data_IF_771399707648
#
_entry.id   IF_771399707648
#
_cell.length_a   1.000
_cell.length_b   1.000
_cell.length_c   1.000
_cell.angle_alpha   90.00
_cell.angle_beta   90.00
_cell.angle_gamma   90.00
#
_symmetry.space_group_name_H-M   'P 1'
#
loop_
_entity.id
_entity.type
_entity.pdbx_description
1 polymer ?
#
# COMPACT_ATOMS: atom_id res chain seq x y z
N UNK A 1 -47.08 -16.07 26.66
CA UNK A 1 -45.14 -16.34 26.67
C UNK A 1 -44.01 -17.22 25.96
N UNK A 2 -44.48 -16.82 24.68
CA UNK A 2 -43.78 -17.60 23.71
C UNK A 2 -43.03 -16.36 22.38
N UNK A 3 -42.39 -15.63 23.22
CA UNK A 3 -41.31 -14.60 21.98
C UNK A 3 -40.00 -13.72 22.58
N UNK A 4 -39.13 -14.88 23.00
CA UNK A 4 -38.21 -14.09 23.50
C UNK A 4 -36.87 -14.87 23.34
N UNK A 5 -37.10 -15.63 22.12
CA UNK A 5 -35.10 -17.02 22.19
C UNK A 5 -34.76 -16.59 20.69
N UNK A 6 -34.59 -16.11 20.12
CA UNK A 6 -34.12 -15.64 18.62
C UNK A 6 -33.09 -14.27 18.04
N UNK A 7 -32.88 -13.95 19.36
CA UNK A 7 -31.79 -13.03 19.63
C UNK A 7 -30.53 -13.10 20.07
N UNK A 8 -30.14 -13.94 20.42
CA UNK A 8 -28.72 -14.12 20.89
C UNK A 8 -27.80 -14.81 20.12
N UNK A 9 -27.83 -14.80 18.93
CA UNK A 9 -26.94 -15.48 17.64
C UNK A 9 -26.37 -14.55 17.32
N UNK A 10 -26.37 -13.35 17.96
CA UNK A 10 -24.83 -12.53 17.75
C UNK A 10 -23.73 -13.31 17.21
N UNK A 11 -23.90 -13.53 16.22
CA UNK A 11 -21.79 -14.11 16.04
C UNK A 11 -21.32 -13.44 16.73
N UNK A 12 -20.32 -13.73 17.63
CA UNK A 12 -19.14 -13.05 17.83
C UNK A 12 -17.93 -13.40 16.42
N UNK A 13 -18.03 -12.45 15.73
CA UNK A 13 -16.95 -12.68 14.57
C UNK A 13 -15.97 -12.11 15.30
N UNK A 14 -15.20 -12.62 15.53
CA UNK A 14 -13.75 -12.09 16.07
C UNK A 14 -13.25 -11.10 14.69
N UNK A 15 -12.92 -9.73 15.51
CA UNK A 15 -12.45 -8.96 14.41
C UNK A 15 -10.54 -9.60 14.14
N UNK A 16 -10.12 -9.95 13.08
CA UNK A 16 -8.84 -10.38 12.93
C UNK A 16 -8.34 -9.01 12.43
N UNK A 17 -7.72 -8.48 13.07
CA UNK A 17 -6.46 -7.31 12.75
C UNK A 17 -5.15 -7.33 12.14
N UNK A 18 -5.03 -7.04 11.04
CA UNK A 18 -3.66 -7.31 10.46
C UNK A 18 -3.18 -5.80 10.02
N UNK A 19 -2.01 -5.44 10.97
CA UNK A 19 -1.19 -4.99 10.51
C UNK A 19 -0.24 -4.49 8.57
N UNK A 20 0.44 -3.77 8.26
CA UNK A 20 0.58 -3.36 7.60
C UNK A 20 2.17 -2.78 7.79
N UNK A 21 3.36 -3.52 7.17
CA UNK A 21 4.96 -3.26 7.51
C UNK A 21 5.11 -3.06 6.32
N UNK A 22 6.22 -1.96 6.41
CA UNK A 22 6.62 -1.40 4.81
C UNK A 22 8.64 -1.74 5.32
N UNK A 23 8.60 -2.80 4.62
CA UNK A 23 10.02 -3.28 4.34
C UNK A 23 9.89 -4.69 5.01
N UNK A 24 10.92 -5.63 5.13
CA UNK A 24 11.12 -6.49 6.30
C UNK A 24 11.20 -6.62 7.37
N UNK A 25 11.53 -5.37 8.40
CA UNK A 25 11.55 -4.78 9.49
C UNK A 25 10.86 -3.64 9.60
N UNK A 26 10.99 -3.40 11.17
CA UNK A 26 10.50 -1.85 11.46
C UNK A 26 11.39 -0.81 11.44
N UNK A 27 12.82 -1.22 10.93
CA UNK A 27 14.26 -0.69 10.72
C UNK A 27 14.09 -0.65 9.30
N UNK A 28 13.55 -1.74 8.62
CA UNK A 28 14.30 -1.66 6.98
C UNK A 28 13.27 -1.23 6.06
N UNK A 29 13.75 -0.11 5.16
CA UNK A 29 12.43 0.10 4.38
C UNK A 29 12.42 -1.10 2.82
N UNK A 30 11.56 -1.58 2.50
CA UNK A 30 11.19 -1.81 1.05
C UNK A 30 11.70 -0.59 -0.02
N UNK A 31 12.34 -1.14 -0.73
CA UNK A 31 13.53 -0.45 -1.92
C UNK A 31 12.56 0.29 -2.64
N UNK A 32 11.63 -0.11 -2.88
CA UNK A 32 10.10 0.51 -3.27
C UNK A 32 9.77 2.10 -2.81
N UNK A 33 10.23 2.82 -2.16
CA UNK A 33 9.60 4.11 -1.44
C UNK A 33 11.33 4.76 -1.66
N UNK A 34 12.14 3.79 -1.82
CA UNK A 34 13.57 4.73 -1.63
C UNK A 34 14.05 4.86 -3.68
N UNK A 35 13.10 4.80 -4.43
CA UNK A 35 13.70 4.41 -5.87
C UNK A 35 13.89 6.24 -6.44
N UNK A 36 14.64 6.38 -7.11
CA UNK A 36 15.31 7.58 -7.82
C UNK A 36 14.24 7.41 -9.27
N UNK A 37 14.43 8.88 -9.38
CA UNK A 37 14.01 9.20 -10.82
C UNK A 37 14.56 8.91 -11.81
N UNK A 38 14.11 7.62 -13.29
CA UNK A 38 15.06 7.41 -14.28
C UNK A 38 15.64 8.81 -15.06
N UNK A 39 14.87 9.90 -14.61
CA UNK A 39 15.46 10.87 -15.69
C UNK A 39 16.28 11.76 -14.29
N UNK A 40 16.46 11.34 -13.65
CA UNK A 40 17.57 12.06 -12.72
C UNK A 40 17.75 11.63 -11.73
N UNK A 41 19.18 10.61 -11.50
CA UNK A 41 18.90 9.46 -10.43
C UNK A 41 19.47 9.75 -9.62
N UNK A 42 19.85 11.22 -9.03
CA UNK A 42 20.33 11.84 -8.00
C UNK A 42 18.88 12.23 -7.14
N UNK A 43 18.01 12.48 -7.85
CA UNK A 43 16.63 12.81 -6.78
C UNK A 43 15.87 11.57 -6.48
N UNK A 44 14.91 11.19 -5.36
CA UNK A 44 14.21 9.96 -4.95
C UNK A 44 13.14 10.51 -5.53
N UNK A 45 12.10 9.51 -5.89
CA UNK A 45 11.00 9.86 -6.28
C UNK A 45 10.01 10.41 -5.57
N UNK A 46 10.33 10.68 -4.27
CA UNK A 46 9.59 11.11 -3.16
C UNK A 46 9.72 12.48 -3.57
N UNK A 47 10.78 12.94 -3.93
CA UNK A 47 10.64 14.61 -4.36
C UNK A 47 10.06 15.41 -5.08
N UNK A 48 8.99 14.60 -5.41
CA UNK A 48 8.14 14.97 -6.42
C UNK A 48 6.85 15.53 -5.58
N UNK A 49 6.77 15.19 -4.60
CA UNK A 49 5.77 15.89 -3.44
C UNK A 49 6.31 16.97 -2.67
N UNK A 50 7.46 17.61 -2.85
CA UNK A 50 7.99 18.53 -2.53
C UNK A 50 6.98 19.92 -2.55
N UNK A 51 6.88 20.69 -1.54
CA UNK A 51 5.96 21.70 -1.83
C UNK A 51 7.01 22.98 -1.98
N UNK A 52 6.30 24.01 -2.24
CA UNK A 52 6.96 25.89 -2.47
C UNK A 52 7.54 26.07 -0.47
N UNK A 53 6.87 25.62 0.46
CA UNK A 53 6.66 25.71 1.58
C UNK A 53 8.10 24.70 2.37
N UNK A 54 8.57 23.67 1.53
CA UNK A 54 9.38 22.88 2.19
C UNK A 54 9.08 21.62 2.57
N UNK A 55 7.61 21.47 2.70
CA UNK A 55 6.95 20.72 3.02
C UNK A 55 6.35 18.95 1.89
N UNK A 56 6.45 17.83 2.19
CA UNK A 56 6.21 16.70 1.43
C UNK A 56 4.53 16.46 1.51
N UNK A 57 4.24 16.79 0.87
CA UNK A 57 2.34 16.74 0.55
C UNK A 57 2.30 15.50 -0.16
N UNK A 58 1.74 14.24 0.05
CA UNK A 58 1.16 13.58 -0.53
C UNK A 58 0.07 12.08 -0.28
N UNK A 59 -0.73 11.28 -0.58
CA UNK A 59 -1.66 10.54 -0.69
C UNK A 59 -0.91 9.16 -0.50
N UNK A 60 -1.27 7.87 0.53
CA UNK A 60 -0.76 6.66 0.84
C UNK A 60 -2.18 5.99 -0.01
N UNK A 61 -2.39 5.00 -0.89
CA UNK A 61 -3.71 3.99 -1.03
C UNK A 61 -3.07 3.37 -0.66
N UNK A 62 -3.98 2.41 0.06
CA UNK A 62 -3.92 0.92 0.30
C UNK A 62 -4.66 0.26 -0.15
N UNK A 63 -4.42 -0.72 -1.23
CA UNK A 63 -5.36 -1.81 -1.93
C UNK A 63 -5.39 -2.95 -1.48
N UNK A 64 -6.39 -3.34 -1.35
CA UNK A 64 -6.67 -5.08 -1.12
C UNK A 64 -7.42 -6.29 -2.00
N UNK A 65 -6.38 -6.60 -2.80
CA UNK A 65 -6.34 -7.19 -4.01
C UNK A 65 -7.02 -8.21 -4.17
N UNK A 66 -8.06 -8.95 -4.54
CA UNK A 66 -8.85 -9.75 -4.49
C UNK A 66 -8.07 -10.84 -5.54
N UNK A 67 -7.60 -12.25 -5.31
CA UNK A 67 -7.26 -12.99 -6.50
C UNK A 67 -8.13 -13.89 -7.54
N UNK A 68 -9.22 -13.74 -7.28
CA UNK A 68 -10.31 -14.46 -8.01
C UNK A 68 -10.12 -15.98 -7.59
N UNK A 69 -8.89 -16.70 -6.59
CA UNK A 69 -8.54 -17.65 -6.60
C UNK A 69 -7.30 -18.83 -6.79
N UNK A 70 -6.72 -17.80 -8.09
CA UNK A 70 -5.26 -17.19 -8.37
C UNK A 70 -4.53 -17.81 -6.51
N UNK A 71 -3.45 -18.51 -7.25
CA UNK A 71 -1.96 -18.59 -6.24
C UNK A 71 -1.38 -18.60 -6.87
N UNK A 72 -0.82 -17.38 -7.43
CA UNK A 72 0.71 -16.81 -8.02
C UNK A 72 1.60 -17.07 -6.84
N UNK A 73 3.20 -17.07 -7.82
CA UNK A 73 4.30 -16.29 -6.03
C UNK A 73 4.17 -15.43 -5.67
N UNK A 74 5.70 -14.86 -5.17
CA UNK A 74 5.46 -13.38 -4.65
C UNK A 74 6.30 -12.52 -5.47
N UNK A 75 6.51 -13.10 -7.13
CA UNK A 75 6.99 -12.61 -7.84
C UNK A 75 6.25 -11.18 -8.88
N UNK A 76 6.17 -10.15 -8.54
CA UNK A 76 5.81 -9.11 -9.54
C UNK A 76 4.70 -9.36 -10.28
N UNK A 77 6.10 -9.78 -11.51
CA UNK A 77 5.51 -10.64 -12.85
C UNK A 77 4.85 -11.47 -13.13
N UNK A 78 4.65 -13.05 -11.71
CA UNK A 78 3.45 -13.65 -11.21
C UNK A 78 2.18 -12.92 -10.57
N UNK A 79 2.43 -12.57 -10.29
CA UNK A 79 1.36 -11.23 -9.68
C UNK A 79 0.49 -11.02 -11.05
N UNK A 80 1.01 -10.04 -11.45
CA UNK A 80 0.45 -9.30 -12.90
C UNK A 80 0.04 -10.15 -13.75
N UNK A 81 0.77 -11.55 -14.04
CA UNK A 81 0.03 -12.59 -15.43
C UNK A 81 -1.05 -13.05 -14.80
N UNK A 82 -1.34 -13.28 -13.06
CA UNK A 82 -2.55 -13.83 -12.29
C UNK A 82 -3.59 -13.15 -12.70
N UNK A 83 -3.70 -11.37 -12.40
CA UNK A 83 -4.54 -10.66 -12.38
C UNK A 83 -4.96 -10.75 -14.03
N UNK A 84 -4.19 -10.42 -14.81
CA UNK A 84 -4.44 -10.39 -16.62
C UNK A 84 -5.10 -12.45 -16.97
N UNK A 85 -5.37 -13.03 -16.12
CA UNK A 85 -5.72 -14.13 -16.53
C UNK A 85 -6.62 -14.56 -15.96
N UNK A 86 -7.10 -13.89 -14.76
CA UNK A 86 -8.35 -14.23 -13.89
C UNK A 86 -9.13 -13.14 -13.17
N UNK A 87 -10.13 -13.03 -12.32
CA UNK A 87 -10.76 -11.88 -11.94
C UNK A 87 -10.22 -10.85 -11.18
N UNK A 88 -8.90 -10.59 -11.36
CA UNK A 88 -8.14 -9.84 -9.53
C UNK A 88 -8.92 -8.62 -9.51
N UNK A 89 -9.66 -8.32 -8.55
CA UNK A 89 -10.80 -6.99 -8.08
C UNK A 89 -10.03 -6.34 -6.89
N UNK A 90 -10.07 -4.78 -6.74
CA UNK A 90 -9.81 -3.88 -5.91
C UNK A 90 -11.30 -4.09 -5.06
N UNK A 91 -10.30 -4.60 -3.80
CA UNK A 91 -11.83 -4.29 -3.00
C UNK A 91 -12.12 -3.08 -2.17
N UNK A 92 -13.14 -2.72 -2.35
CA UNK A 92 -13.62 -1.05 -1.85
C UNK A 92 -13.89 -0.90 -0.39
N UNK A 93 -13.92 0.19 0.09
CA UNK A 93 -14.71 -0.07 1.57
C UNK A 93 -16.43 -0.09 0.73
N UNK A 94 -17.10 -0.17 1.92
CA UNK A 94 -18.79 0.35 1.80
C UNK A 94 -19.60 1.06 0.76
N UNK A 95 -18.72 2.04 0.89
CA UNK A 95 -19.24 3.85 0.18
C UNK A 95 -18.42 3.08 -1.65
N UNK A 96 -17.38 2.35 -1.70
CA UNK A 96 -17.19 2.28 -3.46
C UNK A 96 -15.56 2.61 -3.38
N UNK A 97 -15.06 3.55 -1.94
CA UNK A 97 -14.02 4.18 -2.49
C UNK A 97 -12.60 3.13 -1.68
N UNK A 98 -11.34 3.73 -2.14
CA UNK A 98 -10.40 3.04 -1.91
C UNK A 98 -9.78 3.29 -0.66
N UNK A 99 -9.14 2.82 0.20
CA UNK A 99 -8.47 3.03 1.22
C UNK A 99 -6.91 4.41 0.97
N UNK A 100 -7.43 5.44 1.63
CA UNK A 100 -6.29 6.58 1.04
C UNK A 100 -6.31 7.11 2.09
N UNK A 101 -4.61 7.76 2.67
CA UNK A 101 -4.43 8.62 3.31
C UNK A 101 -3.35 9.70 3.00
N UNK A 102 -4.04 10.88 3.58
CA UNK A 102 -2.95 12.02 3.12
C UNK A 102 -1.90 12.50 4.18
N UNK A 103 -0.87 12.56 3.60
CA UNK A 103 0.42 12.56 4.58
C UNK A 103 1.34 14.14 4.09
N UNK A 104 1.54 14.57 5.38
CA UNK A 104 2.36 15.68 5.24
C UNK A 104 3.45 15.26 6.08
N UNK A 105 4.84 15.56 5.59
CA UNK A 105 5.86 15.60 6.18
C UNK A 105 6.23 16.95 6.22
N UNK A 106 6.97 17.69 7.84
CA UNK A 106 7.27 18.77 7.72
C UNK A 106 9.15 18.94 7.11
N UNK A 107 9.23 20.16 6.41
CA UNK A 107 10.41 20.10 5.86
C UNK A 107 11.74 19.87 6.82
N UNK A 108 11.51 19.93 8.03
CA UNK A 108 13.01 19.42 9.26
C UNK A 108 13.15 17.99 8.96
N UNK A 109 12.08 17.10 8.89
CA UNK A 109 11.98 15.54 8.31
C UNK A 109 12.10 15.09 6.66
N UNK A 110 12.17 16.38 5.82
CA UNK A 110 12.60 16.46 4.63
C UNK A 110 13.88 16.39 4.24
N UNK A 111 14.74 17.93 4.77
CA UNK A 111 16.33 17.69 4.68
C UNK A 111 16.97 16.50 4.83
N UNK A 112 16.56 15.75 6.13
CA UNK A 112 16.77 14.51 7.01
C UNK A 112 16.92 13.20 5.31
N UNK A 113 15.76 13.18 4.73
CA UNK A 113 15.56 12.39 3.86
C UNK A 113 16.29 12.27 2.50
N UNK A 114 16.57 13.75 2.14
CA UNK A 114 17.37 14.09 0.92
C UNK A 114 19.04 13.93 1.35
N UNK A 115 19.08 13.89 2.56
CA UNK A 115 20.94 13.48 2.85
C UNK A 115 20.64 11.69 2.66
N UNK A 116 20.37 11.19 1.91
CA UNK A 116 19.75 9.57 2.03
C UNK A 116 19.34 9.14 3.22
N UNK A 117 18.91 9.60 4.38
CA UNK A 117 18.40 9.37 5.43
C UNK A 117 16.74 9.20 5.70
N UNK A 118 16.57 7.77 4.70
CA UNK A 118 14.81 8.14 4.69
C UNK A 118 14.37 7.43 6.05
N UNK A 119 14.85 7.23 7.11
CA UNK A 119 14.49 6.85 8.61
C UNK A 119 13.07 7.97 8.68
N UNK A 120 13.57 8.78 8.93
CA UNK A 120 12.61 10.39 9.60
C UNK A 120 11.12 10.15 8.47
N UNK A 121 11.29 10.08 7.51
CA UNK A 121 10.44 10.05 6.35
C UNK A 121 9.01 8.75 6.76
N UNK A 122 9.82 7.58 7.10
CA UNK A 122 9.12 6.32 7.54
C UNK A 122 8.93 6.61 8.59
N UNK A 123 9.18 7.08 9.21
CA UNK A 123 8.76 6.77 10.73
C UNK A 123 7.14 7.71 10.79
N UNK A 124 7.42 8.47 9.87
CA UNK A 124 5.92 9.73 9.55
C UNK A 124 5.19 8.41 9.15
N UNK A 125 5.48 7.51 7.70
CA UNK A 125 4.42 7.19 7.28
C UNK A 125 4.00 5.95 7.80
N UNK A 126 4.57 5.63 8.78
CA UNK A 126 4.20 4.22 9.40
C UNK A 126 3.30 4.89 10.55
N UNK A 127 3.38 5.11 11.29
CA UNK A 127 2.51 6.59 11.95
C UNK A 127 0.96 6.83 11.38
N UNK A 128 1.32 7.24 10.44
CA UNK A 128 0.21 7.34 9.59
C UNK A 128 -0.78 5.78 9.04
N UNK A 129 -0.09 4.70 8.78
CA UNK A 129 -0.51 3.70 8.71
C UNK A 129 -0.78 2.06 9.88
N UNK A 130 -0.55 2.99 10.91
CA UNK A 130 -0.92 1.84 11.95
C UNK A 130 -2.04 2.12 12.86
N UNK A 131 -2.90 2.78 12.29
CA UNK A 131 -4.17 2.94 13.60
C UNK A 131 -5.61 2.82 12.80
N UNK A 132 -5.49 2.60 11.64
CA UNK A 132 -6.69 2.69 10.66
C UNK A 132 -6.85 1.16 9.94
N UNK A 133 -8.16 0.98 10.37
CA UNK A 133 -8.05 -0.30 9.34
C UNK A 133 -8.85 -0.19 7.75
N UNK A 134 -7.75 -0.59 6.91
CA UNK A 134 -7.98 -0.77 5.71
C UNK A 134 -9.36 -1.35 4.80
N UNK A 135 -10.08 -2.29 5.12
CA UNK A 135 -11.06 -2.97 5.12
C UNK A 135 -12.05 -3.50 6.43
N UNK A 136 -12.93 -3.48 6.32
CA UNK A 136 -14.11 -4.55 7.33
C UNK A 136 -14.41 -5.19 6.85
N UNK A 137 -14.35 -5.40 5.54
CA UNK A 137 -14.75 -6.63 4.87
C UNK A 137 -13.91 -7.09 3.58
N UNK A 138 -13.11 -8.15 4.99
CA UNK A 138 -12.39 -8.34 3.74
C UNK A 138 -12.71 -9.85 3.12
N UNK A 139 -11.93 -9.94 1.99
CA UNK A 139 -11.75 -11.75 1.21
C UNK A 139 -11.76 -12.77 2.04
N UNK A 140 -12.58 -13.79 2.00
CA UNK A 140 -12.52 -15.27 2.49
C UNK A 140 -11.27 -15.75 1.51
N UNK A 141 -11.03 -15.42 0.96
CA UNK A 141 -10.04 -15.56 -0.70
C UNK A 141 -8.50 -15.00 -0.35
N UNK A 142 -7.53 -15.69 -1.02
CA UNK A 142 -6.08 -15.18 -1.38
C UNK A 142 -6.27 -13.41 -1.56
N UNK A 143 -5.62 -12.58 -0.62
CA UNK A 143 -5.33 -11.00 -1.66
C UNK A 143 -3.90 -11.25 -1.56
N UNK A 144 -3.66 -10.22 -2.00
CA UNK A 144 -2.15 -9.30 -2.57
C UNK A 144 -2.51 -7.83 -1.74
N UNK A 145 -1.77 -7.12 -0.54
CA UNK A 145 -1.97 -6.30 -0.38
C UNK A 145 -1.03 -4.93 -0.73
N UNK A 146 -1.43 -4.00 -1.07
CA UNK A 146 -0.63 -3.16 -2.55
C UNK A 146 -0.63 -1.65 -1.75
N UNK A 147 0.29 -0.93 -1.08
CA UNK A 147 0.29 0.11 -1.05
C UNK A 147 1.26 1.52 -1.86
N UNK A 148 0.71 2.43 -2.22
CA UNK A 148 1.01 3.07 -3.74
C UNK A 148 1.46 4.66 -2.78
N UNK A 149 2.44 5.36 -3.02
CA UNK A 149 2.24 6.82 -2.59
C UNK A 149 2.38 7.32 -4.17
N UNK A 150 1.69 8.71 -3.76
CA UNK A 150 0.87 9.47 -4.82
C UNK A 150 0.96 10.46 -4.80
N UNK A 151 1.44 11.75 -5.80
CA UNK A 151 0.72 13.42 -5.48
C UNK A 151 -0.24 13.75 -5.72
N UNK A 152 -1.54 12.50 -6.32
CA UNK A 152 -2.89 12.67 -6.31
C UNK A 152 -3.17 12.63 -4.96
N UNK A 153 -4.41 13.56 -4.74
CA UNK A 153 -5.35 13.83 -3.59
C UNK A 153 -6.52 12.62 -3.43
N UNK A 154 -6.51 12.66 -1.53
CA UNK A 154 -7.56 11.34 -1.31
C UNK A 154 -9.47 11.17 -2.09
N UNK A 155 -9.44 12.84 -2.60
CA UNK A 155 -10.37 12.88 -3.03
C UNK A 155 -10.74 12.32 -4.44
N UNK A 156 -9.82 12.61 -4.53
CA UNK A 156 -9.69 11.87 -6.56
C UNK A 156 -8.42 10.50 -6.90
N UNK A 157 -8.60 9.84 -5.98
CA UNK A 157 -7.89 7.97 -6.39
C UNK A 157 -8.51 7.92 -7.15
N UNK A 158 -7.98 7.67 -8.78
CA UNK A 158 -8.16 7.06 -9.48
C UNK A 158 -8.32 5.51 -9.54
N UNK A 159 -9.54 5.24 -10.51
CA UNK A 159 -9.18 3.92 -10.70
C UNK A 159 -7.37 3.20 -11.18
N UNK A 160 -6.83 3.82 -12.50
CA UNK A 160 -5.27 4.45 -12.61
C UNK A 160 -4.54 5.13 -12.04
N UNK A 161 -3.26 5.36 -11.27
CA UNK A 161 -2.51 6.26 -10.95
C UNK A 161 -1.63 7.06 -12.26
N UNK A 162 -1.58 7.97 -12.50
CA UNK A 162 -0.40 8.89 -13.36
C UNK A 162 0.83 8.24 -12.96
N UNK A 163 1.57 7.77 -14.12
CA UNK A 163 2.41 7.17 -13.62
C UNK A 163 4.30 8.71 -13.24
N UNK A 164 3.15 9.71 -13.57
CA UNK A 164 4.35 10.82 -13.40
C UNK A 164 4.21 11.37 -11.26
N UNK A 165 2.81 11.09 -11.48
CA UNK A 165 2.71 11.47 -9.80
C UNK A 165 2.98 10.61 -8.71
N UNK A 166 3.39 9.23 -9.26
CA UNK A 166 3.86 8.28 -8.14
C UNK A 166 5.03 8.78 -7.74
N UNK A 167 5.03 8.36 -6.38
CA UNK A 167 6.09 8.46 -5.30
C UNK A 167 7.06 7.08 -4.67
N UNK A 168 6.00 6.07 -4.91
CA UNK A 168 6.66 4.89 -4.28
C UNK A 168 5.81 3.73 -4.37
N UNK A 169 5.92 1.99 -4.43
CA UNK A 169 4.77 1.60 -4.66
C UNK A 169 5.54 0.12 -3.96
N UNK A 170 4.61 -0.87 -3.18
CA UNK A 170 5.27 -2.06 -2.18
C UNK A 170 3.87 -3.25 -2.49
N UNK A 171 4.33 -4.13 -2.62
CA UNK A 171 3.06 -5.16 -2.69
C UNK A 171 3.54 -6.40 -1.42
N UNK A 172 2.82 -7.24 -1.01
CA UNK A 172 2.97 -8.45 -0.46
C UNK A 172 2.48 -9.19 -1.36
N UNK A 173 2.85 -10.72 -0.77
CA UNK A 173 3.11 -11.96 -1.13
C UNK A 173 1.65 -11.97 -1.52
N UNK A 174 1.15 -13.16 -1.66
CA UNK A 174 -0.09 -13.80 -1.66
C UNK A 174 -0.72 -14.49 -0.34
N UNK A 175 -1.40 -14.04 0.34
CA UNK A 175 -2.00 -13.92 1.74
C UNK A 175 -3.50 -14.27 1.82
N UNK A 176 -3.83 -15.50 2.73
CA UNK A 176 -4.98 -15.40 3.19
C UNK A 176 -4.92 -14.86 4.91
N UNK A 177 -5.77 -13.71 4.70
CA UNK A 177 -6.23 -12.40 5.77
C UNK A 177 -6.29 -13.52 7.57
N UNK A 178 -7.11 -14.59 7.56
CA UNK A 178 -7.28 -15.36 8.82
C UNK A 178 -5.87 -16.10 9.02
N UNK A 179 -5.71 -16.69 8.10
CA UNK A 179 -4.52 -18.01 8.76
C UNK A 179 -3.08 -17.13 9.08
N UNK A 180 -3.11 -14.81 8.88
CA UNK A 180 -2.03 -14.51 9.30
C UNK A 180 -1.50 -13.95 10.36
N UNK A 181 -0.31 -14.42 10.81
CA UNK A 181 -0.04 -13.94 12.64
C UNK A 181 1.00 -13.07 12.47
N UNK A 182 0.46 -11.57 12.92
CA UNK A 182 0.80 -10.47 12.79
C UNK A 182 1.15 -9.83 11.64
N UNK A 183 2.18 -8.71 11.64
CA UNK A 183 2.15 -7.92 10.18
C UNK A 183 2.80 -8.02 9.11
N UNK A 184 1.98 -7.99 7.87
CA UNK A 184 1.96 -8.47 6.67
C UNK A 184 3.31 -7.46 6.28
N UNK A 185 4.43 -7.83 5.64
CA UNK A 185 5.25 -7.40 4.83
C UNK A 185 4.94 -6.56 3.36
N UNK A 186 4.97 -5.25 3.15
CA UNK A 186 4.86 -4.85 1.98
C UNK A 186 6.16 -4.95 1.54
N UNK A 187 6.42 -5.55 0.05
CA UNK A 187 8.01 -5.33 -0.42
C UNK A 187 8.08 -4.96 -2.31
N UNK A 188 8.88 -4.34 -2.72
CA UNK A 188 9.14 -4.33 -4.56
C UNK A 188 10.13 -5.16 -4.58
N UNK A 189 9.87 -5.42 -5.29
CA UNK A 189 11.27 -6.53 -6.15
C UNK A 189 11.41 -5.98 -7.28
N UNK A 190 13.06 -5.21 -6.41
CA UNK A 190 13.88 -4.75 -6.93
C UNK A 190 15.43 -4.79 -6.53
N UNK A 191 16.38 -4.48 -7.50
CA UNK A 191 18.03 -4.65 -7.32
C UNK A 191 18.79 -3.44 -7.25
N UNK A 192 18.07 -2.27 -7.09
CA UNK A 192 19.06 -0.86 -7.37
C UNK A 192 17.77 -0.14 -6.86
N UNK A 193 18.44 1.40 -6.58
CA UNK A 193 17.48 2.53 -6.86
C UNK A 193 17.22 3.11 -7.60
N UNK A 194 17.70 2.55 -8.80
CA UNK A 194 16.83 3.13 -10.15
C UNK A 194 15.93 2.19 -10.20
N UNK A 195 14.71 2.28 -10.21
CA UNK A 195 13.38 1.47 -9.49
C UNK A 195 12.27 2.44 -9.78
N UNK A 196 12.14 3.45 -11.03
CA UNK A 196 10.79 3.43 -10.89
C UNK A 196 10.29 2.91 -12.07
N UNK A 197 10.75 1.94 -13.01
CA UNK A 197 9.60 1.42 -14.17
C UNK A 197 9.30 0.34 -12.90
N UNK A 198 9.71 -0.13 -11.72
CA UNK A 198 9.23 -1.21 -10.92
C UNK A 198 7.85 -0.92 -10.16
N UNK A 199 7.90 0.32 -9.85
CA UNK A 199 7.36 1.60 -8.81
C UNK A 199 6.13 1.69 -9.94
N UNK A 200 6.24 1.95 -11.17
CA UNK A 200 4.74 2.07 -12.43
C UNK A 200 4.20 0.86 -12.30
N UNK A 201 5.07 -0.23 -12.22
CA UNK A 201 4.65 -1.72 -12.74
C UNK A 201 3.76 -1.92 -11.55
N UNK A 202 4.25 -1.65 -10.46
CA UNK A 202 3.53 -1.98 -8.89
C UNK A 202 1.87 -1.40 -9.28
N UNK A 203 2.38 0.03 -9.07
CA UNK A 203 1.04 0.83 -9.38
C UNK A 203 0.04 0.34 -10.20
N UNK A 204 -0.01 -0.19 -11.27
CA UNK A 204 -0.96 -0.43 -12.93
C UNK A 204 -1.34 -2.00 -12.32
N UNK A 205 -1.34 -3.22 -11.27
CA UNK A 205 -2.10 -3.64 -10.60
C UNK A 205 -3.03 -3.76 -10.08
N UNK A 206 -4.13 -4.56 -10.23
CA UNK A 206 -4.81 -4.99 -11.60
C UNK A 206 -5.26 -4.07 -12.40
N UNK A 207 -4.96 -4.12 -13.71
CA UNK A 207 -4.93 -3.25 -14.72
C UNK A 207 -6.52 -2.79 -15.27
#
# INVERSE_FOLDING_TARGET
MRALALLALACCQQAHVVTLQLGPSDDTLTAGFSCVQDADPSKLLATRALQSNGTLEFSIVVDVIGLGGALPGCRGEELFAACNAGDCEIVTREDGTRYCRAVIVDADAVDAALDDDLGPLLDIIRAELREEAVTLDAPDQPVVLRAVATTESCEAVPASFDPLELLGCAYSCPVQLDEVDGPIALSLDTLSKQCEREVKFCAAFPP
#
